data_IF_481095782928
#
_entry.id   IF_481095782928
#
_cell.length_a   1.000
_cell.length_b   1.000
_cell.length_c   1.000
_cell.angle_alpha   90.00
_cell.angle_beta   90.00
_cell.angle_gamma   90.00
#
_symmetry.space_group_name_H-M   'P 1'
#
loop_
_entity.id
_entity.type
_entity.pdbx_description
1 polymer ?
#
# COMPACT_ATOMS: atom_id res chain seq x y z
N UNK A 1 -35.12 -15.67 85.46
CA UNK A 1 -35.20 -14.19 85.64
C UNK A 1 -34.49 -14.03 84.91
N UNK A 2 -35.26 -14.06 83.37
CA UNK A 2 -35.29 -12.75 82.79
C UNK A 2 -34.80 -11.58 82.33
N UNK A 3 -34.53 -10.90 81.42
CA UNK A 3 -33.78 -10.05 80.14
C UNK A 3 -32.77 -10.84 79.53
N UNK A 4 -33.05 -11.04 78.47
CA UNK A 4 -33.41 -10.33 77.03
C UNK A 4 -33.25 -9.34 77.09
N UNK A 5 -32.37 -8.67 75.37
CA UNK A 5 -32.22 -7.95 74.82
C UNK A 5 -30.97 -6.82 74.76
N UNK A 6 -30.41 -7.33 73.57
CA UNK A 6 -29.98 -6.54 72.50
C UNK A 6 -28.84 -6.37 71.74
N UNK A 7 -28.92 -7.25 70.65
CA UNK A 7 -28.48 -6.88 69.66
C UNK A 7 -27.21 -6.59 68.38
N UNK A 8 -26.80 -7.36 67.62
CA UNK A 8 -26.36 -6.90 66.77
C UNK A 8 -24.68 -7.19 67.31
N UNK A 9 -23.76 -8.02 67.29
CA UNK A 9 -22.84 -7.55 65.56
C UNK A 9 -22.06 -9.23 65.69
N UNK A 10 -22.69 -10.21 64.95
CA UNK A 10 -22.48 -11.37 64.00
C UNK A 10 -21.46 -10.77 63.19
N UNK A 11 -20.30 -11.09 63.24
CA UNK A 11 -18.95 -11.09 62.22
C UNK A 11 -18.39 -12.39 62.11
N UNK A 12 -19.14 -12.94 61.52
CA UNK A 12 -18.35 -14.37 60.74
C UNK A 12 -17.34 -14.03 59.89
N UNK A 13 -15.98 -14.10 60.22
CA UNK A 13 -14.91 -14.22 59.30
C UNK A 13 -15.16 -15.45 58.21
N UNK A 14 -15.55 -14.26 57.28
CA UNK A 14 -15.33 -14.76 55.65
C UNK A 14 -14.10 -14.50 55.32
N UNK A 15 -13.24 -15.34 54.69
CA UNK A 15 -12.14 -14.95 54.15
C UNK A 15 -12.78 -14.71 52.67
N UNK A 16 -13.21 -13.72 51.83
CA UNK A 16 -13.34 -13.51 51.22
C UNK A 16 -12.29 -13.38 50.23
N UNK A 17 -11.66 -14.69 49.46
CA UNK A 17 -10.71 -14.83 48.25
C UNK A 17 -11.61 -14.23 47.35
N UNK A 18 -11.11 -12.72 47.10
CA UNK A 18 -11.50 -12.43 45.52
C UNK A 18 -10.33 -13.12 44.69
N UNK A 19 -10.87 -13.89 44.13
CA UNK A 19 -10.65 -14.57 42.50
C UNK A 19 -10.95 -13.13 41.76
N UNK A 20 -10.54 -12.25 41.00
CA UNK A 20 -10.84 -11.68 40.13
C UNK A 20 -10.40 -12.47 38.67
N UNK A 21 -11.46 -13.09 38.74
CA UNK A 21 -11.65 -13.73 37.05
C UNK A 21 -11.31 -12.88 35.85
N UNK A 22 -9.93 -12.10 35.71
CA UNK A 22 -9.49 -11.44 34.64
C UNK A 22 -10.10 -12.80 33.44
N UNK A 23 -11.46 -12.46 32.33
CA UNK A 23 -11.57 -13.11 31.92
C UNK A 23 -10.85 -12.85 30.45
N UNK A 24 -9.71 -13.51 30.10
CA UNK A 24 -8.75 -13.10 29.13
C UNK A 24 -9.66 -13.98 27.45
N UNK A 25 -10.61 -13.58 27.37
CA UNK A 25 -11.23 -13.86 25.66
C UNK A 25 -10.57 -12.76 25.14
N UNK A 26 -9.13 -13.39 24.35
CA UNK A 26 -8.46 -13.42 23.31
C UNK A 26 -9.48 -14.59 22.70
N UNK A 27 -10.09 -13.95 21.38
CA UNK A 27 -10.59 -14.66 20.88
C UNK A 27 -9.54 -15.20 19.24
N UNK A 28 -9.56 -16.35 19.74
CA UNK A 28 -8.68 -17.38 19.25
C UNK A 28 -9.30 -17.90 17.89
N UNK A 29 -9.26 -16.50 17.01
CA UNK A 29 -9.98 -16.70 15.67
C UNK A 29 -9.07 -17.83 14.62
N UNK A 30 -9.46 -18.61 14.51
CA UNK A 30 -9.33 -20.04 13.84
C UNK A 30 -9.23 -18.95 12.50
N UNK A 31 -8.34 -19.26 11.81
CA UNK A 31 -8.45 -18.67 10.01
C UNK A 31 -9.48 -19.85 9.16
N UNK A 32 -10.68 -19.26 8.99
CA UNK A 32 -11.48 -20.32 8.69
C UNK A 32 -11.69 -19.67 6.88
N UNK A 33 -10.37 -20.59 6.12
CA UNK A 33 -10.65 -20.74 4.50
C UNK A 33 -12.23 -20.45 4.55
N UNK A 34 -12.28 -19.06 4.18
CA UNK A 34 -13.83 -19.14 2.88
C UNK A 34 -13.89 -20.08 1.50
N UNK A 35 -14.20 -20.59 1.97
CA UNK A 35 -14.97 -21.60 0.53
C UNK A 35 -15.89 -20.57 0.14
N UNK A 36 -15.86 -20.11 -1.23
CA UNK A 36 -16.41 -19.02 -2.39
C UNK A 36 -17.67 -19.80 -2.59
N UNK A 37 -18.69 -19.91 -1.81
CA UNK A 37 -20.07 -20.81 -2.55
C UNK A 37 -21.22 -19.61 -1.71
N UNK A 38 -21.61 -18.86 -2.22
CA UNK A 38 -23.09 -18.00 -1.87
C UNK A 38 -22.91 -16.96 -0.72
N UNK A 39 -22.88 -16.00 -0.97
CA UNK A 39 -23.35 -15.05 0.46
C UNK A 39 -21.89 -14.32 0.90
N UNK A 40 -20.48 -13.93 0.18
CA UNK A 40 -19.45 -13.43 0.95
C UNK A 40 -20.04 -11.81 1.77
N UNK A 41 -20.06 -12.75 2.92
CA UNK A 41 -20.39 -11.19 3.68
C UNK A 41 -19.32 -10.14 3.82
N UNK A 42 -19.71 -8.77 2.99
CA UNK A 42 -18.38 -7.77 2.93
C UNK A 42 -17.79 -7.57 4.39
N UNK A 43 -16.66 -7.27 4.35
CA UNK A 43 -15.83 -6.72 5.24
C UNK A 43 -16.46 -5.97 6.03
N UNK A 44 -16.53 -5.89 7.41
CA UNK A 44 -16.60 -5.11 8.11
C UNK A 44 -16.59 -3.38 7.94
N UNK A 45 -15.40 -3.45 7.73
CA UNK A 45 -15.06 -1.61 7.06
C UNK A 45 -15.34 -1.64 5.91
N UNK A 46 -16.11 -2.28 4.76
CA UNK A 46 -16.69 -2.03 3.82
C UNK A 46 -17.91 -1.82 4.09
N UNK A 47 -18.57 -1.86 5.22
CA UNK A 47 -19.73 -1.50 5.78
C UNK A 47 -20.29 -0.55 6.89
N UNK A 48 -21.32 0.42 6.55
CA UNK A 48 -21.81 1.13 7.38
C UNK A 48 -19.92 2.50 7.40
N UNK A 49 -19.86 2.82 6.62
CA UNK A 49 -18.88 4.06 6.14
C UNK A 49 -19.35 4.88 5.85
N UNK A 50 -18.89 5.85 6.50
CA UNK A 50 -19.61 7.73 7.04
C UNK A 50 -18.43 8.57 6.52
N UNK A 51 -18.85 9.26 5.40
CA UNK A 51 -18.40 10.09 4.93
C UNK A 51 -17.38 11.33 6.04
N UNK A 52 -16.29 11.52 5.74
CA UNK A 52 -15.31 12.64 6.64
C UNK A 52 -15.16 13.52 5.79
N UNK A 53 -15.37 15.14 6.50
CA UNK A 53 -14.74 15.82 5.81
C UNK A 53 -13.70 16.36 5.50
N UNK A 54 -12.61 16.51 4.55
CA UNK A 54 -11.60 16.70 3.69
C UNK A 54 -11.18 17.81 5.24
N UNK A 55 -11.84 18.96 5.52
CA UNK A 55 -11.28 20.00 6.21
C UNK A 55 -11.29 19.33 7.78
N UNK A 56 -11.88 18.21 8.20
CA UNK A 56 -11.63 17.70 9.37
C UNK A 56 -10.69 16.66 9.24
N UNK A 57 -10.00 16.54 8.55
CA UNK A 57 -8.38 16.04 8.81
C UNK A 57 -7.41 16.73 8.82
N UNK A 58 -6.88 17.28 10.00
CA UNK A 58 -6.15 18.59 10.07
C UNK A 58 -4.48 17.77 11.10
N UNK A 59 -3.07 18.03 10.19
CA UNK A 59 -2.24 17.72 11.01
C UNK A 59 -1.91 18.19 12.10
N UNK A 60 -1.27 17.57 12.81
CA UNK A 60 -1.11 18.64 14.44
C UNK A 60 -0.21 19.37 14.32
N UNK A 61 -0.04 20.54 14.93
CA UNK A 61 0.54 21.15 15.13
C UNK A 61 2.23 21.45 14.84
N UNK A 62 3.27 21.85 14.22
CA UNK A 62 4.64 21.43 13.87
C UNK A 62 4.35 20.63 12.98
N UNK A 63 3.36 20.16 11.89
CA UNK A 63 3.74 19.45 10.55
C UNK A 63 2.95 20.38 9.33
N UNK A 64 2.52 21.72 10.00
CA UNK A 64 2.29 22.99 8.89
C UNK A 64 2.69 23.06 7.17
N UNK A 65 4.12 22.67 7.70
CA UNK A 65 4.68 22.65 6.04
C UNK A 65 4.59 21.68 5.36
N UNK A 66 4.49 20.45 6.03
CA UNK A 66 4.09 18.81 5.83
C UNK A 66 3.01 19.04 4.54
N UNK A 67 2.85 19.08 3.11
CA UNK A 67 1.42 18.82 2.16
C UNK A 67 1.19 17.71 2.33
N UNK A 68 -0.59 18.50 2.30
CA UNK A 68 -1.33 17.17 2.88
C UNK A 68 -2.18 16.68 1.39
N UNK A 69 -2.14 15.35 1.73
CA UNK A 69 -2.35 14.53 -0.26
C UNK A 69 -3.46 15.04 -0.86
N UNK A 70 -4.69 14.58 0.39
CA UNK A 70 -5.71 15.13 -0.34
C UNK A 70 -6.11 16.52 0.16
N UNK A 71 -5.58 17.50 -0.33
CA UNK A 71 -5.68 18.90 -0.42
C UNK A 71 -5.52 19.25 -1.80
N UNK A 72 -4.45 18.10 -2.59
CA UNK A 72 -4.21 18.64 -3.80
C UNK A 72 -5.23 18.15 -4.85
N UNK A 73 -5.36 19.52 -5.68
CA UNK A 73 -6.23 20.19 -6.84
C UNK A 73 -6.28 19.45 -7.98
N UNK A 74 -5.63 18.25 -7.96
CA UNK A 74 -5.46 17.32 -9.35
C UNK A 74 -6.03 15.85 -8.87
N UNK A 75 -6.54 16.01 -7.65
CA UNK A 75 -6.95 14.79 -7.02
C UNK A 75 -8.33 14.70 -6.47
N UNK A 76 -9.36 14.12 -6.59
CA UNK A 76 -10.33 13.82 -5.93
C UNK A 76 -10.83 13.09 -4.62
N UNK A 77 -10.03 13.12 -3.41
CA UNK A 77 -9.63 12.34 -2.48
C UNK A 77 -11.02 11.73 -1.96
N UNK A 78 -11.62 10.47 -1.68
CA UNK A 78 -12.76 10.16 -1.08
C UNK A 78 -11.88 10.06 0.73
N UNK A 79 -12.55 10.46 1.84
CA UNK A 79 -12.75 10.29 3.04
C UNK A 79 -13.58 9.38 3.84
N UNK A 80 -13.43 8.56 4.56
CA UNK A 80 -14.30 7.78 5.21
C UNK A 80 -13.87 7.08 6.02
N UNK A 81 -14.80 6.55 7.16
CA UNK A 81 -14.45 6.19 8.55
C UNK A 81 -15.29 5.21 8.74
N UNK A 82 -14.83 4.00 9.87
CA UNK A 82 -15.75 3.40 10.11
C UNK A 82 -15.64 1.91 11.26
N UNK A 83 -16.61 1.44 12.07
CA UNK A 83 -15.87 0.90 13.46
C UNK A 83 -14.84 0.09 12.41
N UNK A 84 -15.19 -1.04 11.54
CA UNK A 84 -14.24 -2.21 10.69
C UNK A 84 -13.00 -1.39 10.79
N UNK A 85 -12.43 -0.42 9.99
CA UNK A 85 -11.51 0.33 9.70
C UNK A 85 -10.55 0.78 10.85
N UNK A 86 -11.76 1.50 11.84
CA UNK A 86 -10.92 1.61 13.38
C UNK A 86 -10.40 0.44 14.23
N UNK A 87 -10.81 -0.78 14.15
CA UNK A 87 -10.55 -2.33 14.57
C UNK A 87 -9.41 -2.66 13.87
N UNK A 88 -9.51 -2.57 12.27
CA UNK A 88 -8.44 -2.75 11.72
C UNK A 88 -7.13 -2.14 12.38
N UNK A 89 -6.93 -0.62 12.16
CA UNK A 89 -6.27 0.05 12.48
C UNK A 89 -5.24 -0.40 13.38
N UNK A 90 -6.20 -0.53 14.87
CA UNK A 90 -5.80 -1.01 15.88
C UNK A 90 -5.15 -2.33 16.26
N UNK A 91 -5.85 -3.71 15.09
CA UNK A 91 -5.21 -4.85 15.06
C UNK A 91 -3.87 -4.37 14.22
N UNK A 92 -3.51 -3.53 13.10
CA UNK A 92 -2.28 -3.49 12.43
C UNK A 92 -1.16 -2.79 13.44
N UNK A 93 -1.74 -1.69 14.24
CA UNK A 93 -0.84 -1.48 15.34
C UNK A 93 -0.25 -2.01 16.52
N UNK A 94 -1.39 -3.39 16.64
CA UNK A 94 -0.73 -4.10 17.66
C UNK A 94 0.42 -5.19 17.34
N UNK A 95 0.53 -5.67 15.75
CA UNK A 95 1.72 -6.85 15.67
C UNK A 95 2.85 -6.22 15.94
N UNK A 96 3.83 -7.13 15.63
CA UNK A 96 5.35 -6.86 16.16
C UNK A 96 5.88 -6.85 14.83
N UNK A 97 6.84 -5.78 15.22
CA UNK A 97 7.90 -6.07 14.20
C UNK A 97 9.15 -7.23 13.43
N UNK A 98 9.26 -7.47 12.50
CA UNK A 98 10.15 -8.86 12.60
C UNK A 98 11.26 -8.44 13.30
N UNK A 99 12.14 -9.55 14.01
CA UNK A 99 13.64 -8.80 14.38
C UNK A 99 13.32 -7.89 15.50
N UNK A 100 12.68 -7.12 15.91
CA UNK A 100 12.48 -6.59 17.08
C UNK A 100 11.08 -6.95 18.01
N UNK A 101 11.51 -6.25 19.53
CA UNK A 101 10.38 -6.40 20.58
C UNK A 101 9.73 -5.08 20.36
N UNK A 102 9.21 -4.73 19.73
CA UNK A 102 7.91 -3.26 19.70
C UNK A 102 7.09 -3.43 18.31
N UNK A 103 5.76 -3.09 18.42
CA UNK A 103 4.85 -3.08 17.87
C UNK A 103 5.00 -2.23 16.65
N UNK A 104 4.28 -2.13 15.29
CA UNK A 104 3.87 -1.36 14.63
C UNK A 104 3.50 0.19 15.78
N UNK A 105 2.83 0.25 16.42
CA UNK A 105 1.83 1.34 17.01
C UNK A 105 3.52 1.99 17.71
N UNK A 106 4.13 0.91 18.49
CA UNK A 106 5.35 1.84 19.07
C UNK A 106 6.70 2.09 18.32
N UNK A 107 6.46 1.92 16.89
CA UNK A 107 7.60 2.78 15.75
C UNK A 107 7.18 4.04 15.32
N UNK A 108 5.39 3.82 14.98
CA UNK A 108 4.88 5.18 15.07
C UNK A 108 4.87 5.79 15.65
N UNK A 109 4.06 5.84 16.60
CA UNK A 109 4.39 6.43 18.00
C UNK A 109 5.92 7.71 18.25
N UNK A 110 6.99 6.37 18.24
CA UNK A 110 8.16 6.91 18.47
C UNK A 110 9.00 7.88 17.09
N UNK A 111 8.56 7.74 15.81
CA UNK A 111 8.54 8.67 14.82
C UNK A 111 7.65 10.13 15.37
N UNK A 112 6.37 9.75 15.65
CA UNK A 112 5.93 10.95 15.68
C UNK A 112 6.14 11.68 17.11
N UNK A 113 6.34 11.22 18.47
CA UNK A 113 7.37 12.24 19.35
C UNK A 113 8.03 12.73 19.10
N UNK A 114 9.26 12.31 17.90
CA UNK A 114 10.16 13.01 17.26
C UNK A 114 9.90 14.02 16.22
N UNK A 115 8.94 14.08 15.90
CA UNK A 115 8.23 15.25 14.80
C UNK A 115 8.65 14.59 13.64
N UNK A 116 8.43 13.34 13.61
CA UNK A 116 8.35 12.61 11.70
C UNK A 116 6.78 12.12 12.02
N UNK A 117 5.86 13.04 11.49
CA UNK A 117 4.45 11.83 10.85
C UNK A 117 4.91 11.28 9.65
N UNK A 118 3.75 9.81 10.21
CA UNK A 118 3.64 8.80 9.75
C UNK A 118 2.38 8.61 8.94
N UNK A 119 2.24 7.74 7.76
CA UNK A 119 1.27 8.05 7.01
C UNK A 119 1.79 6.43 6.37
N UNK A 120 1.17 5.37 7.19
CA UNK A 120 1.10 4.12 6.10
C UNK A 120 0.05 4.22 4.57
N UNK A 121 0.31 3.19 4.07
CA UNK A 121 0.18 3.52 2.29
C UNK A 121 0.16 2.25 1.50
N UNK A 122 -0.64 1.66 0.34
CA UNK A 122 -0.83 0.65 -0.07
C UNK A 122 -1.45 -0.43 0.73
N UNK A 123 -0.60 -1.86 0.25
CA UNK A 123 -0.92 -2.99 0.61
C UNK A 123 -1.46 -3.02 1.76
N UNK A 124 -0.88 -3.03 2.92
CA UNK A 124 -1.43 -2.77 4.69
C UNK A 124 -2.72 -2.86 4.62
N UNK A 125 -2.86 -0.97 3.88
CA UNK A 125 -3.94 -0.19 3.89
C UNK A 125 -5.34 -1.27 3.59
N UNK A 126 -5.26 -1.95 2.48
CA UNK A 126 -6.00 -2.71 1.51
C UNK A 126 -6.04 -3.69 2.13
N UNK A 127 -5.48 -4.86 3.01
CA UNK A 127 -5.14 -5.82 4.08
C UNK A 127 -6.10 -5.49 4.98
N UNK A 128 -6.20 -3.76 5.46
CA UNK A 128 -6.72 -3.95 6.42
C UNK A 128 -8.10 -3.52 6.06
N UNK A 129 -8.67 -3.78 5.00
CA UNK A 129 -9.77 -2.84 4.49
C UNK A 129 -10.63 -4.22 4.46
N UNK A 130 -9.81 -5.18 3.86
CA UNK A 130 -10.34 -6.93 4.07
C UNK A 130 -10.83 -7.14 5.61
N UNK A 131 -10.13 -6.98 6.21
CA UNK A 131 -9.75 -7.19 7.72
C UNK A 131 -8.65 -8.73 7.53
N UNK A 132 -7.98 -9.15 6.58
CA UNK A 132 -6.80 -9.81 6.56
C UNK A 132 -6.05 -9.04 6.79
N UNK A 133 -5.05 -9.92 7.45
CA UNK A 133 -3.52 -9.82 8.25
C UNK A 133 -2.50 -9.25 7.33
N UNK A 134 -2.32 -7.90 7.42
CA UNK A 134 -1.39 -7.05 6.57
C UNK A 134 0.32 -7.81 6.73
N UNK A 135 0.80 -8.72 5.34
CA UNK A 135 2.06 -8.72 5.72
C UNK A 135 3.26 -8.24 5.94
N UNK A 136 3.11 -7.06 5.16
CA UNK A 136 4.50 -5.97 5.48
C UNK A 136 3.69 -4.30 5.89
N UNK A 137 3.93 -3.70 6.22
CA UNK A 137 3.79 -1.97 6.08
C UNK A 137 4.48 -0.61 5.15
N UNK A 138 4.04 -0.57 4.33
CA UNK A 138 4.89 0.58 3.57
C UNK A 138 4.24 1.52 4.16
N UNK A 139 4.81 2.71 4.04
CA UNK A 139 4.51 4.15 4.52
C UNK A 139 5.48 5.10 4.21
N UNK A 140 5.12 6.61 4.12
CA UNK A 140 6.00 7.56 4.06
C UNK A 140 5.87 8.92 5.36
N UNK A 141 7.26 9.26 5.62
CA UNK A 141 7.50 9.97 6.74
C UNK A 141 8.17 11.14 6.48
N UNK A 142 7.48 11.95 6.92
CA UNK A 142 7.93 13.44 7.09
C UNK A 142 9.17 14.01 7.39
N UNK A 143 10.04 12.85 8.18
CA UNK A 143 11.55 13.40 8.31
C UNK A 143 12.30 12.48 7.16
N UNK A 144 13.94 13.30 7.19
CA UNK A 144 14.65 13.08 6.39
C UNK A 144 14.99 11.12 6.34
N UNK A 145 15.66 10.84 5.90
CA UNK A 145 16.41 9.11 5.88
C UNK A 145 17.02 9.57 6.97
N UNK A 146 18.23 10.11 6.94
CA UNK A 146 19.20 10.30 8.17
C UNK A 146 18.51 10.33 8.83
N UNK A 147 17.64 11.16 9.11
CA UNK A 147 16.58 11.48 10.38
C UNK A 147 15.80 10.43 11.38
N UNK A 148 15.67 9.45 10.49
CA UNK A 148 14.96 8.20 10.03
C UNK A 148 15.73 7.12 11.08
N UNK A 149 16.67 7.01 10.00
CA UNK A 149 17.75 5.93 10.53
C UNK A 149 18.56 6.59 11.53
N UNK A 150 18.61 7.71 12.15
CA UNK A 150 19.27 7.80 13.40
C UNK A 150 18.25 7.51 14.80
N UNK A 151 16.87 8.35 14.19
CA UNK A 151 15.75 8.08 15.53
C UNK A 151 15.44 6.37 15.99
N UNK A 152 15.52 5.32 14.86
CA UNK A 152 15.44 4.09 14.99
C UNK A 152 16.44 3.45 15.08
N UNK A 153 17.80 3.88 14.84
CA UNK A 153 19.17 3.13 15.60
C UNK A 153 19.31 3.73 16.78
N UNK A 154 18.84 4.65 16.90
CA UNK A 154 18.74 5.43 18.66
C UNK A 154 17.66 4.33 19.63
N UNK A 155 16.98 4.25 19.13
CA UNK A 155 15.13 3.36 20.17
C UNK A 155 15.19 1.98 19.91
N UNK A 156 16.08 1.03 18.56
CA UNK A 156 15.88 0.14 18.39
C UNK A 156 16.81 -0.85 17.85
N UNK A 157 18.30 -0.10 18.12
CA UNK A 157 19.14 -0.61 17.91
C UNK A 157 19.76 -0.58 16.29
N UNK A 158 20.94 -0.64 15.69
CA UNK A 158 21.27 -0.08 14.37
C UNK A 158 21.09 -1.36 13.49
N UNK A 159 21.04 -2.52 14.22
CA UNK A 159 20.67 -3.96 13.36
C UNK A 159 19.57 -3.84 13.13
N UNK A 160 18.34 -3.29 13.15
CA UNK A 160 16.97 -2.89 12.90
C UNK A 160 16.70 -2.08 12.21
N UNK A 161 17.49 -1.20 11.52
CA UNK A 161 17.36 0.17 10.61
C UNK A 161 18.23 -0.13 9.26
N UNK A 162 17.82 -0.69 8.22
CA UNK A 162 18.56 -0.84 7.25
C UNK A 162 18.52 0.31 6.12
N UNK A 163 19.35 0.75 6.12
CA UNK A 163 18.95 1.46 4.61
C UNK A 163 19.15 0.34 3.27
N UNK A 164 17.89 0.87 2.37
CA UNK A 164 18.22 0.19 0.81
C UNK A 164 19.53 0.01 0.16
N UNK A 165 20.09 -1.21 0.09
CA UNK A 165 21.28 -1.17 -0.66
C UNK A 165 21.46 -0.65 -2.07
N UNK A 166 20.45 -0.61 -2.48
CA UNK A 166 20.08 0.11 -3.84
C UNK A 166 20.24 1.68 -3.87
N UNK A 167 21.75 1.87 -4.62
CA UNK A 167 21.96 3.49 -4.79
C UNK A 167 20.46 4.32 -5.26
N UNK A 168 20.57 5.02 -5.13
CA UNK A 168 19.63 6.07 -5.35
C UNK A 168 18.25 5.39 -4.39
N UNK A 169 17.65 4.47 -4.52
CA UNK A 169 16.96 4.31 -3.30
C UNK A 169 16.60 5.29 -2.03
N UNK A 170 15.75 5.95 -2.00
CA UNK A 170 14.49 6.42 -1.04
C UNK A 170 14.60 5.47 0.49
N UNK A 171 14.47 4.64 0.09
CA UNK A 171 13.74 3.53 1.23
C UNK A 171 14.39 3.41 2.27
N UNK A 172 14.26 3.15 3.80
CA UNK A 172 14.61 2.76 4.97
C UNK A 172 13.82 1.49 5.28
N UNK A 173 14.50 0.23 5.54
CA UNK A 173 13.87 -0.39 6.43
C UNK A 173 13.87 -0.77 7.72
N UNK A 174 13.05 -0.65 8.76
CA UNK A 174 12.76 -0.83 10.01
C UNK A 174 12.21 -2.27 10.68
N UNK A 175 13.04 -2.91 11.40
CA UNK A 175 12.99 -4.53 11.61
C UNK A 175 14.13 -5.34 10.95
N UNK A 176 14.43 -6.49 10.78
CA UNK A 176 15.42 -7.51 11.15
C UNK A 176 14.87 -8.57 10.53
N UNK A 177 14.90 -9.17 9.20
CA UNK A 177 14.03 -10.24 8.68
C UNK A 177 15.08 -11.30 8.58
N UNK A 178 16.58 -11.33 9.14
CA UNK A 178 17.76 -12.47 9.73
C UNK A 178 17.23 -12.68 11.34
N UNK A 179 16.02 -12.28 12.07
CA UNK A 179 15.84 -12.49 13.83
C UNK A 179 14.76 -12.32 13.89
N UNK A 180 14.34 -13.67 14.67
CA UNK A 180 13.45 -14.43 14.55
C UNK A 180 12.57 -14.96 13.66
N UNK A 181 12.34 -16.18 13.83
CA UNK A 181 11.42 -16.27 12.44
C UNK A 181 9.65 -16.02 12.80
N UNK A 182 9.35 -15.54 11.47
CA UNK A 182 7.93 -15.06 11.40
C UNK A 182 6.49 -15.51 12.41
N UNK A 183 5.78 -14.96 12.89
CA UNK A 183 4.58 -15.52 13.66
C UNK A 183 3.23 -14.99 13.35
N UNK A 184 2.01 -15.79 14.09
CA UNK A 184 0.95 -14.71 13.60
C UNK A 184 1.06 -13.62 14.03
N UNK A 185 1.44 -12.87 14.84
CA UNK A 185 1.58 -11.74 15.46
C UNK A 185 2.34 -10.89 15.19
N UNK A 186 3.35 -11.09 13.90
CA UNK A 186 4.10 -10.43 13.60
C UNK A 186 4.19 -10.13 11.78
N UNK A 187 4.70 -9.04 11.56
CA UNK A 187 4.72 -7.93 10.18
C UNK A 187 6.42 -8.27 10.00
N UNK A 188 6.48 -8.07 8.51
CA UNK A 188 7.51 -8.32 8.00
C UNK A 188 8.37 -6.91 8.07
N UNK A 189 9.48 -6.73 7.99
CA UNK A 189 10.21 -5.40 8.51
C UNK A 189 9.31 -4.12 7.91
N UNK A 190 9.05 -2.97 8.61
CA UNK A 190 8.05 -2.16 7.80
C UNK A 190 9.50 -1.26 6.39
N UNK A 191 8.72 -0.96 5.63
CA UNK A 191 9.50 -0.60 4.44
C UNK A 191 8.94 0.95 4.42
N UNK A 192 9.63 2.04 4.35
CA UNK A 192 9.69 3.18 4.79
C UNK A 192 10.19 4.24 3.87
N UNK A 193 9.56 5.12 2.85
CA UNK A 193 10.28 6.69 2.38
C UNK A 193 9.66 7.90 2.86
N UNK A 194 10.47 8.59 2.60
CA UNK A 194 10.41 10.09 2.75
C UNK A 194 9.19 10.53 2.32
N UNK A 195 8.63 11.59 2.75
CA UNK A 195 7.50 12.18 2.40
C UNK A 195 7.69 12.52 0.86
N UNK A 196 6.56 12.50 -0.39
CA UNK A 196 6.43 13.21 -1.55
C UNK A 196 6.78 12.18 -2.44
N UNK A 197 7.40 10.43 -1.91
CA UNK A 197 7.76 10.00 -3.18
C UNK A 197 6.90 9.17 -3.65
N UNK A 198 5.36 8.93 -3.31
CA UNK A 198 4.43 8.39 -3.23
C UNK A 198 3.00 9.06 -3.34
N UNK A 199 2.94 10.09 -2.55
CA UNK A 199 1.85 11.10 -2.35
C UNK A 199 2.02 12.40 -3.12
N UNK A 200 2.68 13.19 -4.12
CA UNK A 200 3.14 14.08 -4.26
C UNK A 200 3.10 13.46 -5.95
N UNK A 201 3.55 12.23 -6.25
CA UNK A 201 3.46 12.21 -7.39
C UNK A 201 2.08 11.59 -8.76
N UNK A 202 2.10 11.99 -9.64
CA UNK A 202 0.89 11.97 -10.15
C UNK A 202 -0.03 10.65 -10.13
N UNK A 203 -1.40 10.37 -10.63
CA UNK A 203 -1.70 8.86 -10.83
C UNK A 203 -1.11 7.82 -11.86
N UNK A 204 -0.18 8.60 -12.72
CA UNK A 204 0.37 7.53 -13.60
C UNK A 204 1.45 6.96 -13.11
N UNK A 205 2.06 7.30 -12.00
CA UNK A 205 3.31 7.04 -11.35
C UNK A 205 2.17 5.73 -10.00
N UNK A 206 1.27 5.88 -9.75
CA UNK A 206 0.76 4.75 -8.78
C UNK A 206 0.27 3.49 -9.53
N UNK A 207 0.45 2.38 -8.83
CA UNK A 207 -0.12 1.20 -9.54
C UNK A 207 -1.87 0.98 -9.97
N UNK A 208 -2.11 -0.05 -9.09
CA UNK A 208 -3.64 -0.36 -9.19
C UNK A 208 -4.25 0.22 -7.64
N UNK A 209 -5.68 1.17 -7.97
CA UNK A 209 -6.49 1.61 -7.16
C UNK A 209 -6.41 0.89 -6.23
N UNK A 210 -6.60 -0.19 -5.96
CA UNK A 210 -6.45 -1.00 -4.59
C UNK A 210 -5.51 -0.68 -3.44
N UNK A 211 -4.37 -0.26 -4.25
CA UNK A 211 -2.68 0.02 -3.55
C UNK A 211 -2.69 1.66 -3.17
N UNK A 212 -3.58 2.44 -3.31
CA UNK A 212 -3.81 3.94 -3.55
C UNK A 212 -4.45 4.49 -2.17
N UNK A 213 -4.47 3.71 -1.23
CA UNK A 213 -4.74 4.35 -0.05
C UNK A 213 -4.26 4.58 1.34
N UNK A 214 -4.54 5.23 1.87
CA UNK A 214 -3.82 5.81 3.58
C UNK A 214 -4.56 5.86 4.43
N UNK A 215 -4.35 5.44 5.78
CA UNK A 215 -5.26 5.07 6.69
C UNK A 215 -4.60 6.37 7.53
N UNK A 216 -4.89 7.64 8.18
CA UNK A 216 -4.65 8.77 8.72
C UNK A 216 -5.69 8.77 10.48
N UNK A 217 -4.81 8.19 11.54
CA UNK A 217 -5.33 8.54 12.69
C UNK A 217 -4.78 9.22 13.83
N UNK A 218 -5.41 10.08 14.45
CA UNK A 218 -5.21 11.15 15.20
C UNK A 218 -4.65 10.55 16.42
N UNK A 219 -4.02 10.72 17.40
CA UNK A 219 -3.94 10.47 18.91
C UNK A 219 -4.76 10.79 19.48
N UNK A 220 -5.37 10.38 20.96
CA UNK A 220 -6.07 10.64 22.08
C UNK A 220 -7.77 10.25 21.33
N UNK A 221 -8.07 9.54 20.42
CA UNK A 221 -9.46 9.48 19.87
C UNK A 221 -9.39 10.60 18.78
N UNK A 222 -8.58 11.39 18.49
CA UNK A 222 -9.13 12.37 17.40
C UNK A 222 -9.36 11.79 16.11
N UNK A 223 -9.80 12.65 15.44
CA UNK A 223 -10.32 12.40 13.38
C UNK A 223 -9.71 11.18 13.27
N UNK A 224 -10.14 10.10 12.99
CA UNK A 224 -9.28 9.10 12.12
C UNK A 224 -10.39 8.84 10.59
N UNK A 225 -9.36 8.41 9.16
CA UNK A 225 -10.15 8.32 8.32
C UNK A 225 -8.78 7.14 7.15
N UNK A 226 -10.07 6.51 6.84
CA UNK A 226 -9.15 5.95 5.65
C UNK A 226 -9.49 7.08 4.52
N UNK A 227 -8.22 7.48 3.84
CA UNK A 227 -7.87 8.57 2.12
C UNK A 227 -7.62 7.83 1.10
N UNK A 228 -9.10 8.11 0.38
CA UNK A 228 -8.65 7.02 -1.09
C UNK A 228 -8.53 8.18 -1.38
N UNK A 229 -7.21 8.01 -2.93
CA UNK A 229 -6.87 9.34 -2.99
C UNK A 229 -7.26 9.73 -4.73
N UNK A 230 -8.10 8.31 -4.89
CA UNK A 230 -8.14 8.09 -6.34
C UNK A 230 -9.64 8.08 -6.47
N UNK A 231 -10.90 8.07 -5.16
CA UNK A 231 -12.12 8.13 -4.98
C UNK A 231 -12.53 6.18 -5.45
N UNK A 232 -11.75 5.68 -6.12
CA UNK A 232 -12.04 4.26 -6.51
C UNK A 232 -11.38 3.65 -5.75
N UNK A 233 -10.54 3.11 -5.15
CA UNK A 233 -9.45 2.65 -4.47
C UNK A 233 -10.11 1.71 -2.96
N UNK A 234 -11.12 2.59 -2.92
CA UNK A 234 -11.91 1.99 -1.35
C UNK A 234 -13.46 1.26 -2.07
N UNK A 235 -13.37 1.25 -2.59
CA UNK A 235 -14.63 0.70 -3.89
C UNK A 235 -13.75 -0.48 -4.50
N UNK A 236 -12.92 -0.54 -5.04
CA UNK A 236 -12.16 -1.23 -5.55
C UNK A 236 -11.72 -2.34 -4.79
N UNK A 237 -11.23 -2.30 -3.94
CA UNK A 237 -11.34 -3.26 -2.66
C UNK A 237 -12.10 -3.80 -2.27
N UNK A 238 -13.52 -3.31 -1.92
CA UNK A 238 -14.35 -3.88 -1.28
C UNK A 238 -15.17 -4.90 -2.51
N UNK A 239 -15.04 -4.29 -3.51
CA UNK A 239 -15.34 -5.40 -4.68
C UNK A 239 -14.60 -6.20 -5.10
N UNK A 240 -13.42 -6.32 -4.55
CA UNK A 240 -12.65 -7.14 -5.08
C UNK A 240 -12.17 -6.42 -6.84
N UNK A 241 -12.07 -5.52 -7.27
CA UNK A 241 -11.83 -5.43 -8.47
C UNK A 241 -10.12 -4.18 -8.80
N UNK A 242 -9.73 -4.13 -9.92
CA UNK A 242 -8.36 -3.89 -10.65
C UNK A 242 -8.98 -2.98 -11.38
N UNK A 243 -8.44 -1.50 -11.27
CA UNK A 243 -8.86 -0.57 -12.10
C UNK A 243 -6.60 0.47 -11.86
N UNK A 244 -6.63 0.78 -13.24
CA UNK A 244 -5.72 1.58 -13.34
C UNK A 244 -6.18 2.91 -13.24
N UNK A 245 -5.03 3.26 -12.30
CA UNK A 245 -4.90 5.03 -11.17
C UNK A 245 -5.66 5.71 -12.50
N UNK A 246 -4.26 5.73 -13.49
CA UNK A 246 -4.74 7.03 -14.80
C UNK A 246 -6.04 6.62 -15.61
N UNK A 247 -6.27 8.12 -16.26
CA UNK A 247 -7.58 7.83 -17.10
C UNK A 247 -7.06 6.86 -18.41
N UNK A 248 -7.77 6.53 -18.81
CA UNK A 248 -7.18 5.67 -20.05
C UNK A 248 -6.60 6.21 -21.04
N UNK A 249 -6.78 6.98 -22.16
CA UNK A 249 -5.82 8.26 -22.52
C UNK A 249 -4.30 8.48 -21.85
N UNK A 250 -4.07 8.08 -20.61
CA UNK A 250 -2.80 8.13 -19.77
C UNK A 250 -2.70 6.37 -19.84
N UNK A 251 -2.76 5.63 -20.51
CA UNK A 251 -2.53 3.91 -19.59
C UNK A 251 -1.22 4.13 -20.08
N UNK A 252 -0.77 4.32 -21.47
CA UNK A 252 0.68 4.50 -22.15
C UNK A 252 1.57 5.09 -21.18
N UNK A 253 1.38 6.21 -20.59
CA UNK A 253 2.73 7.13 -20.23
C UNK A 253 2.16 6.18 -18.45
N UNK A 254 1.00 5.28 -17.83
CA UNK A 254 1.33 4.87 -17.12
C UNK A 254 2.17 3.23 -16.50
N UNK A 255 1.81 2.99 -17.85
CA UNK A 255 2.87 1.60 -18.01
C UNK A 255 4.51 1.78 -18.25
N UNK A 256 4.54 3.67 -18.31
CA UNK A 256 5.84 3.67 -18.10
C UNK A 256 6.75 3.43 -19.35
N UNK A 257 8.22 3.84 -19.85
CA UNK A 257 9.11 3.21 -20.37
C UNK A 257 9.49 1.65 -20.28
N UNK A 258 9.47 1.05 -21.91
CA UNK A 258 9.68 -0.13 -22.02
C UNK A 258 10.78 -0.77 -20.90
N UNK A 259 10.65 -1.78 -19.87
CA UNK A 259 11.36 -2.78 -19.36
C UNK A 259 11.63 -1.89 -17.86
N UNK A 260 11.25 -0.46 -17.69
CA UNK A 260 11.36 -0.23 -16.11
C UNK A 260 9.96 -0.20 -15.29
N UNK A 261 9.13 -0.27 -16.28
CA UNK A 261 7.69 -0.22 -14.95
C UNK A 261 7.29 -2.28 -15.38
N UNK A 262 7.79 -2.90 -15.58
CA UNK A 262 7.00 -4.09 -16.15
C UNK A 262 6.36 -4.83 -14.75
N UNK A 263 7.33 -4.58 -13.77
CA UNK A 263 6.73 -5.29 -12.47
C UNK A 263 5.69 -4.84 -12.06
N UNK A 264 4.98 -3.34 -12.10
CA UNK A 264 4.06 -2.70 -12.18
C UNK A 264 3.31 -3.45 -12.85
N UNK A 265 2.84 -3.73 -14.04
CA UNK A 265 2.37 -4.42 -15.00
C UNK A 265 1.57 -6.20 -14.57
N UNK A 266 3.07 -6.52 -13.86
CA UNK A 266 3.04 -7.73 -13.53
C UNK A 266 2.05 -8.10 -12.22
N UNK A 267 1.91 -7.16 -11.47
CA UNK A 267 1.31 -6.69 -10.17
C UNK A 267 -0.08 -6.94 -9.69
N UNK A 268 -0.76 -6.65 -11.40
CA UNK A 268 -1.79 -7.47 -11.96
C UNK A 268 -2.15 -8.55 -11.27
N UNK A 269 -1.32 -10.00 -11.72
CA UNK A 269 -1.55 -10.95 -11.18
C UNK A 269 -1.50 -11.23 -10.02
N UNK A 270 -0.71 -10.58 -9.21
CA UNK A 270 0.02 -10.65 -7.78
C UNK A 270 -1.58 -9.97 -7.05
N UNK A 271 -2.47 -9.45 -7.37
CA UNK A 271 -4.18 -9.26 -6.91
C UNK A 271 -5.19 -10.00 -7.73
N UNK A 272 -4.90 -10.61 -8.87
CA UNK A 272 -5.61 -11.47 -9.21
C UNK A 272 -5.50 -12.89 -8.50
N UNK A 273 -4.17 -13.06 -7.86
CA UNK A 273 -4.34 -14.54 -6.72
C UNK A 273 -4.76 -14.14 -5.95
N UNK A 274 -5.06 -12.94 -5.59
CA UNK A 274 -5.78 -13.09 -3.88
C UNK A 274 -7.44 -12.52 -4.66
N UNK A 275 -7.50 -13.21 -5.26
CA UNK A 275 -9.09 -12.87 -6.21
C UNK A 275 -9.62 -11.55 -6.43
N UNK A 276 -8.71 -11.02 -6.90
CA UNK A 276 -9.21 -9.77 -7.59
C UNK A 276 -9.42 -9.62 -9.03
N UNK A 277 -10.29 -9.42 -9.84
CA UNK A 277 -10.84 -9.33 -11.09
C UNK A 277 -10.65 -8.17 -11.96
N UNK A 278 -10.62 -7.82 -12.70
CA UNK A 278 -10.18 -6.59 -13.34
C UNK A 278 -11.78 -5.91 -13.49
N UNK A 279 -11.43 -5.00 -13.46
CA UNK A 279 -12.41 -3.50 -13.42
C UNK A 279 -13.54 -3.83 -14.50
N UNK A 280 -12.94 -3.79 -15.31
CA UNK A 280 -13.62 -3.76 -17.17
C UNK A 280 -12.61 -4.92 -17.68
N UNK A 281 -13.20 -5.37 -19.23
CA UNK A 281 -12.48 -5.85 -20.57
C UNK A 281 -11.15 -4.96 -20.54
N UNK A 282 -11.77 -3.94 -20.73
CA UNK A 282 -10.03 -2.95 -21.25
C UNK A 282 -9.29 -2.64 -20.43
N UNK A 283 -9.14 -2.35 -18.95
CA UNK A 283 -8.68 -2.48 -18.19
C UNK A 283 -7.57 -3.98 -18.46
N UNK A 284 -8.10 -5.02 -18.34
CA UNK A 284 -7.17 -6.48 -18.71
C UNK A 284 -7.02 -6.38 -20.31
N UNK A 285 -7.82 -6.23 -21.02
CA UNK A 285 -6.64 -6.00 -22.12
C UNK A 285 -5.43 -5.60 -22.59
N UNK A 286 -5.42 -4.00 -21.60
CA UNK A 286 -4.61 -3.28 -21.74
C UNK A 286 -3.34 -3.79 -21.45
N UNK A 287 -3.23 -4.45 -19.87
CA UNK A 287 -2.42 -4.85 -19.17
C UNK A 287 -1.77 -5.71 -19.64
N UNK A 288 -2.89 -6.89 -20.28
CA UNK A 288 -1.96 -7.89 -20.91
C UNK A 288 -1.48 -7.82 -22.75
N UNK A 289 -1.85 -6.83 -23.34
CA UNK A 289 -1.08 -6.88 -24.53
C UNK A 289 -0.14 -5.87 -24.15
N UNK A 290 -0.28 -4.92 -23.35
CA UNK A 290 1.14 -3.48 -22.79
C UNK A 290 2.23 -5.04 -22.31
N UNK A 291 1.98 -6.12 -21.74
CA UNK A 291 3.00 -7.04 -21.05
C UNK A 291 3.68 -7.45 -22.35
N UNK A 292 2.77 -8.09 -23.57
CA UNK A 292 3.37 -8.91 -24.62
C UNK A 292 3.97 -8.14 -25.27
N UNK A 293 3.77 -6.99 -25.33
CA UNK A 293 4.44 -5.73 -26.11
C UNK A 293 5.90 -5.81 -26.02
N UNK A 294 6.11 -5.85 -24.41
CA UNK A 294 7.40 -5.49 -23.72
C UNK A 294 7.84 -6.66 -22.64
N UNK A 295 7.84 -7.84 -23.21
CA UNK A 295 8.00 -9.00 -22.35
C UNK A 295 9.22 -8.71 -22.40
N UNK A 296 10.16 -9.06 -20.57
CA UNK A 296 11.45 -9.48 -20.30
C UNK A 296 10.96 -10.32 -19.46
N UNK A 297 12.56 -11.83 -19.64
CA UNK A 297 12.53 -12.99 -19.28
C UNK A 297 12.42 -12.85 -17.98
N UNK A 298 14.24 -12.03 -17.83
CA UNK A 298 14.16 -11.80 -16.56
C UNK A 298 13.39 -10.83 -15.52
N UNK A 299 12.59 -10.08 -15.75
CA UNK A 299 11.70 -9.51 -14.97
C UNK A 299 10.65 -10.68 -14.66
N UNK A 300 10.12 -11.28 -15.75
CA UNK A 300 9.21 -12.19 -15.84
C UNK A 300 9.85 -12.86 -14.23
N UNK A 301 10.79 -14.08 -14.52
CA UNK A 301 11.19 -14.73 -13.76
C UNK A 301 11.41 -14.22 -12.13
N UNK A 302 12.09 -13.04 -11.62
CA UNK A 302 12.15 -12.30 -10.62
C UNK A 302 10.94 -11.99 -10.25
N UNK A 303 10.16 -11.54 -10.54
CA UNK A 303 8.94 -11.41 -10.41
C UNK A 303 7.80 -12.76 -10.09
N UNK A 304 8.02 -14.10 -10.41
CA UNK A 304 7.79 -15.15 -10.41
C UNK A 304 8.24 -15.92 -9.08
N UNK A 305 9.51 -15.87 -9.01
CA UNK A 305 10.58 -15.97 -7.81
C UNK A 305 9.84 -15.04 -6.87
N UNK A 306 9.67 -13.67 -6.59
CA UNK A 306 9.63 -13.36 -5.57
C UNK A 306 8.03 -12.95 -5.07
N UNK A 307 7.14 -13.08 -6.11
CA UNK A 307 5.61 -12.85 -5.94
C UNK A 307 4.44 -14.28 -5.72
N UNK A 308 5.22 -15.27 -6.37
CA UNK A 308 4.64 -16.08 -6.67
C UNK A 308 5.12 -17.59 -5.95
N UNK A 309 6.71 -17.49 -5.77
CA UNK A 309 7.37 -18.66 -4.53
C UNK A 309 7.33 -18.16 -3.70
N UNK A 310 7.43 -16.88 -3.40
CA UNK A 310 8.32 -16.52 -1.73
C UNK A 310 9.61 -16.75 -1.98
N UNK A 311 10.29 -16.20 -3.07
CA UNK A 311 12.21 -16.54 -3.10
C UNK A 311 12.74 -15.40 -3.06
N UNK A 312 14.23 -15.78 -2.78
CA UNK A 312 15.44 -14.58 -3.29
C UNK A 312 15.26 -14.88 -4.50
N UNK A 313 15.94 -13.81 -5.39
CA UNK A 313 16.02 -14.17 -7.03
C UNK A 313 17.25 -13.55 -6.99
N UNK A 314 18.19 -14.21 -7.71
CA UNK A 314 19.68 -14.34 -8.16
C UNK A 314 19.90 -14.70 -9.84
N UNK A 315 20.39 -13.79 -9.90
CA UNK A 315 20.82 -13.75 -11.92
C UNK A 315 21.98 -14.06 -12.05
N UNK A 316 22.43 -15.26 -12.31
CA UNK A 316 23.41 -15.93 -12.57
C UNK A 316 24.35 -15.49 -14.31
N UNK A 317 23.62 -14.44 -14.53
CA UNK A 317 23.99 -13.81 -15.82
C UNK A 317 23.98 -14.98 -17.01
N UNK A 318 23.18 -16.09 -17.36
CA UNK A 318 23.60 -17.05 -18.29
C UNK A 318 21.91 -16.89 -18.31
N UNK A 319 21.01 -15.92 -18.70
CA UNK A 319 19.55 -15.60 -18.91
C UNK A 319 18.88 -16.81 -18.52
N UNK A 320 19.35 -17.30 -16.96
CA UNK A 320 18.45 -18.12 -16.24
C UNK A 320 18.78 -17.80 -14.80
N UNK A 321 17.27 -16.89 -13.93
CA UNK A 321 17.09 -16.82 -12.85
C UNK A 321 17.59 -17.86 -11.97
N UNK A 322 18.00 -17.96 -10.67
CA UNK A 322 17.78 -18.80 -9.21
C UNK A 322 16.99 -18.81 -8.44
N UNK A 323 15.99 -19.24 -8.16
CA UNK A 323 15.12 -18.45 -6.56
C UNK A 323 15.17 -19.68 -5.67
N UNK A 324 15.80 -18.76 -4.54
CA UNK A 324 16.12 -19.72 -3.33
C UNK A 324 14.95 -19.08 -2.44
N UNK A 325 14.21 -20.25 -2.22
CA UNK A 325 12.82 -20.24 -1.71
C UNK A 325 13.09 -19.62 0.38
N UNK A 326 12.13 -18.86 0.36
CA UNK A 326 12.76 -18.07 1.94
C UNK A 326 11.85 -19.32 2.92
N UNK A 327 10.93 -19.87 2.82
CA UNK A 327 10.42 -20.75 3.32
C UNK A 327 10.09 -22.20 2.77
N UNK A 328 10.70 -23.23 2.93
CA UNK A 328 10.53 -24.57 2.50
C UNK A 328 9.87 -25.61 3.42
N UNK A 329 8.85 -24.87 3.89
CA UNK A 329 8.41 -25.78 5.00
C UNK A 329 6.89 -26.00 4.55
N UNK A 330 6.20 -25.30 3.35
CA UNK A 330 5.29 -25.65 2.75
C UNK A 330 5.24 -25.63 1.46
N UNK A 331 5.41 -26.75 1.03
CA UNK A 331 5.29 -26.86 -0.18
C UNK A 331 4.38 -27.50 -0.91
N UNK A 332 2.98 -27.49 -0.29
CA UNK A 332 1.70 -27.71 -0.95
C UNK A 332 1.27 -25.94 -0.96
N UNK A 333 1.75 -25.33 0.02
CA UNK A 333 1.54 -23.92 -0.40
C UNK A 333 1.92 -22.92 -1.58
N UNK A 334 3.12 -23.27 -1.78
CA UNK A 334 3.80 -23.27 -2.89
C UNK A 334 3.34 -23.77 -4.15
N UNK A 335 3.24 -25.22 -4.29
CA UNK A 335 2.41 -25.41 -5.55
C UNK A 335 1.06 -25.23 -6.14
N UNK A 336 0.20 -24.69 -4.69
CA UNK A 336 -1.21 -24.21 -4.95
C UNK A 336 -0.52 -22.46 -5.68
N UNK A 337 -0.11 -21.72 -5.07
CA UNK A 337 0.24 -20.44 -5.59
C UNK A 337 0.79 -20.39 -6.81
N UNK A 338 1.74 -21.17 -7.18
CA UNK A 338 2.31 -21.71 -8.60
C UNK A 338 1.03 -22.00 -9.70
N UNK A 339 0.11 -22.82 -9.22
CA UNK A 339 -1.31 -23.51 -10.22
C UNK A 339 -2.08 -22.18 -9.71
N UNK A 340 -2.28 -21.57 -9.13
CA UNK A 340 -3.40 -20.65 -8.92
C UNK A 340 -3.03 -19.36 -10.11
N UNK A 341 -1.39 -19.02 -9.87
CA UNK A 341 -1.21 -17.54 -11.16
C UNK A 341 -1.16 -18.22 -12.37
N UNK A 342 -0.29 -19.32 -12.67
CA UNK A 342 -0.46 -20.33 -13.91
C UNK A 342 -1.66 -20.17 -14.80
N UNK A 343 -2.68 -20.29 -13.84
CA UNK A 343 -4.10 -21.10 -14.88
C UNK A 343 -4.28 -19.36 -14.76
N UNK A 344 -4.53 -18.48 -14.02
CA UNK A 344 -5.15 -17.32 -14.41
C UNK A 344 -3.84 -16.67 -15.48
N UNK A 345 -2.56 -16.36 -15.43
CA UNK A 345 -1.55 -16.00 -16.73
C UNK A 345 -2.28 -16.96 -17.72
N UNK A 346 -2.18 -17.79 -17.86
CA UNK A 346 -2.73 -18.75 -19.03
C UNK A 346 -4.13 -18.60 -19.45
N UNK A 347 -4.76 -18.43 -18.98
CA UNK A 347 -6.62 -18.04 -19.07
C UNK A 347 -6.34 -16.36 -19.57
N UNK A 348 -5.66 -15.38 -19.03
CA UNK A 348 -5.66 -14.13 -19.52
C UNK A 348 -4.91 -14.12 -20.76
N UNK A 349 -3.46 -14.45 -21.22
CA UNK A 349 -2.90 -14.57 -22.52
C UNK A 349 -3.21 -15.12 -23.39
N UNK A 350 -4.02 -16.44 -23.13
CA UNK A 350 -4.32 -17.21 -24.32
C UNK A 350 -3.34 -18.44 -24.18
N UNK A 351 -3.72 -19.51 -24.25
CA UNK A 351 -2.94 -21.02 -24.33
C UNK A 351 -1.96 -20.91 -25.12
N UNK A 352 -1.64 -19.68 -26.55
CA UNK A 352 -0.46 -20.25 -27.55
C UNK A 352 0.79 -19.29 -26.63
N UNK A 353 0.52 -18.13 -26.05
CA UNK A 353 1.40 -17.46 -25.35
C UNK A 353 2.05 -17.94 -24.25
N UNK A 354 0.81 -18.70 -23.48
CA UNK A 354 1.31 -19.34 -22.72
C UNK A 354 2.64 -20.39 -23.04
N UNK A 355 2.27 -21.14 -23.56
CA UNK A 355 2.61 -22.32 -23.95
C UNK A 355 4.51 -21.52 -24.97
N UNK A 356 4.24 -21.00 -25.30
CA UNK A 356 5.35 -20.52 -26.12
C UNK A 356 6.22 -19.90 -25.59
N UNK A 357 5.94 -19.08 -24.28
CA UNK A 357 6.68 -17.68 -24.00
C UNK A 357 6.82 -18.05 -22.43
N UNK A 358 5.49 -18.46 -21.85
CA UNK A 358 5.59 -17.86 -19.91
C UNK A 358 6.07 -19.26 -19.43
N UNK A 359 5.39 -20.18 -19.99
CA UNK A 359 5.47 -21.38 -19.33
C UNK A 359 7.44 -21.89 -19.62
N UNK A 360 7.87 -21.91 -20.84
CA UNK A 360 9.50 -22.07 -20.46
C UNK A 360 10.44 -21.21 -19.94
N UNK A 361 9.80 -19.82 -19.55
CA UNK A 361 9.96 -18.76 -19.10
C UNK A 361 9.98 -19.16 -17.63
N UNK A 362 9.27 -19.97 -16.92
CA UNK A 362 9.07 -19.79 -15.48
C UNK A 362 9.57 -20.96 -15.45
N UNK A 363 9.46 -22.09 -16.47
CA UNK A 363 10.44 -23.61 -16.06
C UNK A 363 11.90 -23.25 -16.46
N UNK A 364 12.38 -22.31 -17.02
CA UNK A 364 13.63 -22.40 -16.73
C UNK A 364 14.52 -21.69 -15.54
N UNK A 365 13.26 -21.17 -14.21
CA UNK A 365 14.00 -20.86 -13.47
C UNK A 365 14.65 -22.04 -12.31
N UNK A 366 15.72 -21.93 -12.08
CA UNK A 366 16.16 -22.86 -11.12
C UNK A 366 15.98 -22.84 -9.70
N UNK A 367 15.07 -23.86 -9.15
CA UNK A 367 14.61 -23.51 -7.64
C UNK A 367 15.70 -24.32 -6.84
N UNK A 368 15.89 -23.15 -5.66
CA UNK A 368 16.89 -24.24 -5.11
C UNK A 368 16.32 -24.20 -3.54
N UNK A 369 16.28 -25.39 -3.01
CA UNK A 369 15.71 -25.47 -1.82
C UNK A 369 16.91 -25.83 -0.76
N UNK A 370 16.66 -24.89 0.78
CA UNK A 370 17.57 -25.01 1.89
C UNK A 370 18.08 -23.63 1.88
N UNK A 371 18.81 -23.17 3.28
CA UNK A 371 19.12 -21.77 3.87
C UNK A 371 20.06 -21.17 2.40
N UNK A 372 19.80 -19.98 2.06
CA UNK A 372 20.83 -19.66 1.01
C UNK A 372 22.52 -19.27 1.69
N UNK A 373 23.39 -19.94 0.52
CA UNK A 373 24.47 -20.14 1.05
C UNK A 373 24.65 -18.87 1.78
N UNK A 374 25.16 -18.85 2.67
CA UNK A 374 25.68 -17.64 3.52
C UNK A 374 26.68 -16.60 2.80
N UNK A 375 26.71 -15.72 2.09
CA UNK A 375 26.88 -15.17 0.67
C UNK A 375 28.87 -14.91 1.67
N UNK A 376 29.77 -16.28 1.19
CA UNK A 376 31.14 -16.23 1.46
C UNK A 376 31.57 -14.66 1.10
N UNK A 377 31.82 -14.16 2.34
CA UNK A 377 32.70 -13.07 2.32
C UNK A 377 33.72 -12.51 1.52
N UNK A 378 33.37 -12.58 0.43
CA UNK A 378 34.39 -11.58 -0.65
C UNK A 378 34.45 -10.95 0.18
N UNK A 379 35.66 -10.47 0.63
CA UNK A 379 36.23 -9.02 1.28
C UNK A 379 35.71 -7.99 -0.20
N UNK A 380 35.04 -6.68 0.60
CA UNK A 380 34.69 -5.98 -0.02
C UNK A 380 36.07 -5.22 -0.17
N UNK A 381 36.57 -5.57 -0.87
CA UNK A 381 37.84 -4.88 -1.16
C UNK A 381 37.41 -3.09 -1.44
N UNK A 382 37.70 -2.08 -0.89
CA UNK A 382 36.92 -1.05 -1.04
C UNK A 382 38.11 -0.47 -2.37
N UNK A 383 37.06 -0.26 -3.86
CA UNK A 383 37.52 0.54 -4.56
C UNK A 383 38.13 1.67 -4.39
N UNK A 384 39.50 1.77 -4.80
CA UNK A 384 40.24 3.21 -4.26
C UNK A 384 39.54 4.27 -4.18
N UNK A 385 38.66 5.32 -3.83
CA UNK A 385 38.76 6.34 -3.81
C UNK A 385 39.56 7.33 -5.21
N UNK A 386 38.51 7.67 -6.29
CA UNK A 386 38.89 8.30 -7.22
C UNK A 386 38.97 9.38 -6.72
N UNK A 387 39.99 10.59 -6.57
CA UNK A 387 40.26 11.81 -5.94
C UNK A 387 39.52 12.51 -7.04
N UNK A 388 38.92 13.52 -5.98
CA UNK A 388 37.24 14.80 -6.87
C UNK A 388 38.77 15.33 -7.66
N UNK A 389 37.67 15.28 -9.24
CA UNK A 389 38.43 16.36 -9.94
C UNK A 389 37.53 17.83 -9.98
N UNK A 390 38.38 18.49 -9.07
CA UNK A 390 38.32 20.45 -8.95
C UNK A 390 37.80 21.01 -10.10
N UNK A 391 36.72 20.61 -10.73
CA UNK A 391 36.37 22.06 -11.72
C UNK A 391 36.46 23.30 -10.88
N UNK A 392 35.94 24.28 -11.68
CA UNK A 392 35.92 25.47 -10.64
C UNK A 392 34.98 25.90 -10.98
N UNK A 393 33.97 26.09 -9.85
CA UNK A 393 32.55 27.04 -10.08
C UNK A 393 33.00 28.27 -10.78
N UNK A 394 32.46 28.42 -11.64
CA UNK A 394 31.87 29.44 -12.65
C UNK A 394 30.70 29.97 -11.98
N UNK A 395 30.42 31.43 -11.49
CA UNK A 395 29.44 31.89 -10.74
C UNK A 395 28.39 32.22 -12.26
N UNK A 396 26.94 31.30 -12.62
CA UNK A 396 25.94 32.15 -13.15
C UNK A 396 25.54 33.15 -13.01
N UNK A 397 25.68 34.04 -14.11
CA UNK A 397 24.99 35.47 -14.34
C UNK A 397 23.52 35.14 -14.46
N UNK A 398 22.82 36.35 -13.34
CA UNK A 398 21.43 36.37 -13.06
C UNK A 398 20.69 36.49 -14.51
N UNK A 399 19.91 35.45 -14.95
CA UNK A 399 18.98 35.76 -16.46
C UNK A 399 17.97 36.80 -16.03
N UNK A 400 17.52 38.18 -16.59
CA UNK A 400 16.84 38.67 -16.43
C UNK A 400 15.30 38.49 -16.98
N UNK A 401 14.23 38.78 -16.48
CA UNK A 401 13.08 38.07 -16.78
C UNK A 401 12.32 38.88 -17.79
N UNK A 402 12.53 37.43 -18.90
CA UNK A 402 11.44 38.39 -20.56
C UNK A 402 10.27 38.58 -19.93
N UNK A 403 10.37 40.07 -20.66
CA UNK A 403 9.26 40.46 -20.64
C UNK A 403 8.07 40.51 -21.52
N UNK A 404 6.94 39.85 -21.31
CA UNK A 404 6.21 39.90 -22.78
C UNK A 404 5.75 40.56 -22.70
N UNK A 405 5.47 41.41 -24.19
CA UNK A 405 4.88 42.68 -24.53
C UNK A 405 3.27 42.47 -24.61
N UNK A 406 2.33 43.18 -23.90
CA UNK A 406 1.34 43.13 -23.55
C UNK A 406 0.19 44.49 -24.52
N UNK A 407 -0.56 42.99 -25.70
CA UNK A 407 -1.71 44.22 -26.65
C UNK A 407 -3.08 44.23 -25.81
N UNK A 408 -3.05 45.54 -26.07
CA UNK A 408 -4.01 45.91 -25.57
C UNK A 408 -5.41 44.76 -26.27
N UNK A 409 -6.55 44.63 -25.50
CA UNK A 409 -7.67 43.87 -26.42
C UNK A 409 -8.63 45.07 -26.58
N UNK A 410 -8.82 44.95 -27.76
CA UNK A 410 -10.28 46.20 -27.85
C UNK A 410 -11.95 45.69 -26.87
N UNK A 411 -11.78 46.79 -27.19
CA UNK A 411 -12.96 46.71 -26.30
C UNK A 411 -14.67 46.61 -27.09
N UNK A 412 -14.83 45.42 -27.22
CA UNK A 412 -16.21 44.87 -27.89
C UNK A 412 -17.52 45.70 -26.30
N UNK A 413 -18.42 46.58 -27.38
CA UNK A 413 -19.89 47.08 -26.66
C UNK A 413 -20.89 46.33 -25.96
N UNK A 414 -21.36 46.12 -25.18
CA UNK A 414 -22.25 45.31 -24.65
C UNK A 414 -23.88 45.63 -26.15
N UNK A 415 -24.27 44.41 -26.35
CA UNK A 415 -25.70 44.05 -26.84
C UNK A 415 -26.68 44.14 -25.59
N UNK A 416 -27.70 44.67 -26.04
CA UNK A 416 -28.57 44.55 -25.04
C UNK A 416 -29.72 43.30 -24.84
N UNK A 417 -30.07 43.12 -23.42
CA UNK A 417 -30.52 41.92 -22.61
C UNK A 417 -31.95 42.05 -23.31
N UNK A 418 -32.29 40.86 -23.69
CA UNK A 418 -33.58 40.11 -23.93
C UNK A 418 -33.86 39.63 -22.94
N UNK A 419 -34.89 39.91 -21.81
CA UNK A 419 -35.81 39.54 -21.05
C UNK A 419 -36.87 38.09 -21.62
N UNK A 420 -36.82 36.77 -21.45
CA UNK A 420 -37.19 35.51 -21.50
C UNK A 420 -38.07 35.43 -20.82
N UNK A 421 -39.12 35.64 -20.17
CA UNK A 421 -40.03 35.21 -19.01
C UNK A 421 -40.59 33.88 -19.86
N UNK A 422 -40.34 32.76 -18.37
CA UNK A 422 -40.41 31.36 -18.56
C UNK A 422 -41.59 31.12 -18.00
N UNK A 423 -43.04 30.90 -18.49
CA UNK A 423 -44.61 30.76 -18.53
C UNK A 423 -44.46 29.26 -18.53
N UNK A 424 -44.82 28.51 -17.32
CA UNK A 424 -45.10 27.04 -16.57
C UNK A 424 -46.40 26.59 -17.47
N UNK A 425 -46.10 25.69 -18.64
CA UNK A 425 -47.54 24.85 -18.97
C UNK A 425 -46.98 23.67 -18.93
N UNK A 426 -48.19 22.58 -17.82
CA UNK A 426 -47.86 20.86 -17.90
C UNK A 426 -48.38 21.11 -19.57
N UNK A 427 -48.27 19.87 -19.84
CA UNK A 427 -48.22 18.66 -20.87
C UNK A 427 -47.61 17.92 -21.04
N UNK A 428 -47.64 16.74 -20.90
CA UNK A 428 -46.94 15.11 -21.33
C UNK A 428 -46.75 15.11 -22.89
N UNK A 429 -45.48 14.76 -23.13
CA UNK A 429 -45.51 13.08 -24.68
C UNK A 429 -43.79 13.70 -24.86
N UNK A 430 -43.42 12.26 -24.76
CA UNK A 430 -42.78 11.80 -25.37
C UNK A 430 -41.96 12.72 -26.47
N UNK A 431 -40.31 12.58 -26.81
CA UNK A 431 -39.71 12.42 -27.41
C UNK A 431 -38.87 11.89 -28.02
N UNK A 432 -38.83 11.13 -29.23
CA UNK A 432 -38.02 10.14 -29.85
C UNK A 432 -36.87 10.39 -30.53
N UNK A 433 -35.52 10.58 -29.86
CA UNK A 433 -34.43 11.51 -31.00
C UNK A 433 -34.07 10.12 -32.33
N UNK A 434 -34.14 10.90 -33.12
CA UNK A 434 -33.53 10.23 -34.15
C UNK A 434 -32.30 11.04 -35.02
N UNK A 435 -31.59 10.12 -35.30
CA UNK A 435 -29.81 11.04 -35.56
C UNK A 435 -30.17 10.17 -37.24
N UNK A 436 -29.87 11.36 -38.28
CA UNK A 436 -29.62 11.30 -39.47
C UNK A 436 -28.40 11.61 -39.98
N UNK A 437 -27.20 10.43 -40.56
CA UNK A 437 -25.87 10.76 -41.02
C UNK A 437 -25.42 12.13 -40.85
#
# INVERSE_FOLDING_TARGET
MLCLLLFLFSIVSASARVTILIDSDVPTIRHRRQSSTRGAVLPEACRNTQPVDKEAIVFPSGFEAVSVPWMRADLKPRLVTSPGLRSGWQRLGSLKVRGMNATVQEVIRHLEDNHCLFLPWGGSIRDMVLGEMPHDVDAEVSCTQERIHSLCSLKFGIDNCEKSPWPGSSKLRIGNERRGSGGADTIEPMDIVQWKDTFEVPPTQWEFTPNTMTYYAMPNNGPQALIDLTNMGFEDVCEKKIRITAEEQQWPEWAGEAGKQLIKRLRFWKLRTKGYEARDPQTQYFVVESLKKEFNESEVQKFYCIYVMDGEYHDDGLQRGTCALVDDNNPAKLEESKRAFNSLFETDFGTPFWQKVMKPTIDGIRVQRGAPATPSSVPYEPRQQATPYNVPYEPREQATPYRIPYEPREQATPRSSAQVSVTRSTTSKILKLYINK
#
